data_IF_217499997643
#
_entry.id   IF_217499997643
#
_cell.length_a   1.000
_cell.length_b   1.000
_cell.length_c   1.000
_cell.angle_alpha   90.00
_cell.angle_beta   90.00
_cell.angle_gamma   90.00
#
_symmetry.space_group_name_H-M   'P 1'
#
loop_
_entity.id
_entity.type
_entity.pdbx_description
1 polymer ?
#
# COMPACT_ATOMS: atom_id res chain seq x y z
N UNK A 1 -0.13 -10.34 -2.37
CA UNK A 1 0.29 -9.59 -1.06
C UNK A 1 0.24 -8.56 -0.79
N UNK A 2 -0.41 -7.76 0.15
CA UNK A 2 -0.04 -6.28 0.47
C UNK A 2 0.53 -5.74 1.32
N UNK A 3 0.82 -4.55 1.69
CA UNK A 3 0.96 -4.34 3.11
C UNK A 3 -0.04 -2.48 2.61
N UNK A 4 -0.12 -1.87 4.09
CA UNK A 4 -0.84 -0.84 4.28
C UNK A 4 0.37 0.38 5.06
N UNK A 5 0.01 1.68 4.80
CA UNK A 5 0.50 2.52 5.70
C UNK A 5 -0.38 3.87 6.22
N UNK A 6 -0.51 3.36 7.63
CA UNK A 6 -0.67 4.52 7.85
C UNK A 6 0.33 5.72 8.58
N UNK A 7 0.72 6.98 7.67
CA UNK A 7 1.21 7.70 8.29
C UNK A 7 1.07 8.93 9.28
N UNK A 8 0.14 8.89 9.79
CA UNK A 8 -0.43 9.95 10.87
C UNK A 8 -0.79 9.31 11.77
N UNK A 9 -1.35 7.65 11.91
CA UNK A 9 -1.37 6.68 12.68
C UNK A 9 -2.39 6.87 14.33
N UNK A 10 -3.51 7.50 13.15
CA UNK A 10 -4.50 7.58 13.73
C UNK A 10 -5.76 6.86 13.18
N UNK A 11 -5.44 6.03 12.23
CA UNK A 11 -6.21 4.72 11.53
C UNK A 11 -7.40 5.82 10.49
N UNK A 12 -7.33 6.93 10.56
CA UNK A 12 -8.50 7.63 9.16
C UNK A 12 -7.73 7.85 7.84
N UNK A 13 -6.86 7.30 7.57
CA UNK A 13 -6.11 7.01 6.16
C UNK A 13 -5.46 5.91 5.99
N UNK A 14 -5.33 4.88 4.89
CA UNK A 14 -4.39 4.27 5.03
C UNK A 14 -3.75 4.35 3.39
N UNK A 15 -3.13 4.19 3.02
CA UNK A 15 -2.33 3.96 1.50
C UNK A 15 -2.11 2.33 1.70
N UNK A 16 -2.39 1.60 0.56
CA UNK A 16 -2.32 0.50 0.45
C UNK A 16 -1.82 -0.30 -0.86
N UNK A 17 -0.80 -0.57 -0.68
CA UNK A 17 -0.30 -1.83 -1.88
C UNK A 17 -0.21 -3.12 -2.13
N UNK A 18 -0.94 -3.82 -2.81
CA UNK A 18 -0.90 -4.62 -3.32
C UNK A 18 -0.43 -5.10 -4.68
N UNK A 19 0.46 -6.48 -4.76
CA UNK A 19 1.21 -7.16 -5.79
C UNK A 19 0.66 -8.51 -5.82
N UNK A 20 0.53 -9.13 -6.71
CA UNK A 20 0.71 -10.90 -7.00
C UNK A 20 2.00 -11.45 -6.95
N UNK A 21 2.18 -12.76 -7.11
CA UNK A 21 3.69 -12.94 -7.27
C UNK A 21 4.26 -12.86 -8.79
N UNK A 22 3.92 -12.26 -9.59
CA UNK A 22 4.59 -12.07 -10.74
C UNK A 22 5.09 -10.03 -10.94
N UNK A 23 4.09 -9.74 -9.94
CA UNK A 23 4.72 -8.08 -9.39
C UNK A 23 3.69 -7.67 -10.29
N UNK A 24 2.51 -7.73 -10.71
CA UNK A 24 1.50 -6.95 -11.12
C UNK A 24 1.14 -5.95 -9.99
N UNK A 25 0.53 -4.88 -9.74
CA UNK A 25 0.37 -3.70 -8.98
C UNK A 25 -0.91 -3.75 -9.51
N UNK A 26 -1.74 -3.33 -7.16
CA UNK A 26 -2.56 -2.16 -7.23
C UNK A 26 -2.74 -1.69 -6.56
N UNK A 27 -3.24 -0.56 -6.13
CA UNK A 27 -3.03 0.47 -4.66
C UNK A 27 -4.61 1.00 -4.63
N UNK A 28 -4.40 1.54 -3.15
CA UNK A 28 -5.97 1.94 -2.77
C UNK A 28 -5.59 3.11 -1.58
N UNK A 29 -6.95 3.57 -1.45
CA UNK A 29 -6.68 3.93 -0.33
C UNK A 29 -8.06 3.82 0.70
N UNK A 30 -7.33 3.41 2.10
CA UNK A 30 -8.62 2.89 3.25
C UNK A 30 -9.04 3.90 3.64
N UNK A 31 -10.35 4.33 4.08
CA UNK A 31 -10.80 4.71 5.53
C UNK A 31 -11.89 3.90 5.94
N UNK A 32 -12.24 4.64 7.20
CA UNK A 32 -12.91 4.02 8.12
C UNK A 32 -14.37 4.12 7.60
N UNK A 33 -14.53 5.08 7.37
CA UNK A 33 -15.87 5.87 6.57
C UNK A 33 -16.71 5.45 5.47
N UNK A 34 -15.20 4.91 4.33
CA UNK A 34 -15.72 4.50 2.70
C UNK A 34 -14.92 3.33 2.43
N UNK A 35 -14.36 2.83 3.42
CA UNK A 35 -13.55 1.51 3.04
C UNK A 35 -12.63 1.63 2.23
N UNK A 36 -12.18 0.81 1.18
CA UNK A 36 -10.88 0.84 0.07
C UNK A 36 -11.67 1.15 -0.98
N UNK A 37 -10.57 2.36 -1.98
CA UNK A 37 -10.87 3.06 -2.98
C UNK A 37 -9.62 3.37 -3.73
N UNK A 38 -10.05 1.89 -4.74
CA UNK A 38 -9.15 2.02 -5.79
C UNK A 38 -9.19 2.48 -6.80
N UNK A 39 -9.47 3.69 -6.78
CA UNK A 39 -9.19 5.23 -7.83
C UNK A 39 -7.62 6.09 -7.50
N UNK A 40 -7.38 5.50 -6.44
CA UNK A 40 -5.77 5.72 -5.74
C UNK A 40 -4.91 4.87 -7.33
N UNK A 41 -3.76 5.84 -7.36
CA UNK A 41 -2.99 5.59 -8.42
C UNK A 41 -1.85 5.98 -9.07
N UNK A 42 -0.77 5.39 -7.13
CA UNK A 42 0.39 5.46 -7.06
C UNK A 42 1.73 5.38 -8.54
N UNK A 43 2.40 6.38 -8.21
CA UNK A 43 3.65 5.55 -9.66
C UNK A 43 4.37 4.71 -8.26
N UNK A 44 4.98 3.52 -8.33
CA UNK A 44 5.92 2.95 -7.07
C UNK A 44 6.14 1.71 -8.19
N UNK A 45 7.23 1.27 -7.75
CA UNK A 45 7.96 -0.03 -8.38
C UNK A 45 7.51 -1.37 -7.67
N UNK A 46 7.34 -2.69 -8.60
CA UNK A 46 7.11 -4.22 -7.85
C UNK A 46 7.93 -5.13 -8.44
N UNK A 47 8.63 -6.13 -8.44
CA UNK A 47 9.11 -7.16 -8.94
C UNK A 47 8.32 -8.41 -7.62
N UNK A 48 7.89 -9.53 -8.86
CA UNK A 48 7.42 -10.81 -8.19
C UNK A 48 8.77 -11.89 -8.32
N UNK A 49 8.69 -12.51 -7.97
CA UNK A 49 10.27 -13.90 -8.26
C UNK A 49 9.15 -15.15 -7.65
N UNK A 50 8.87 -16.07 -8.43
CA UNK A 50 8.78 -17.62 -8.10
C UNK A 50 9.71 -18.26 -7.53
N UNK A 51 10.05 -18.89 -6.32
CA UNK A 51 11.05 -19.48 -5.84
C UNK A 51 9.83 -21.22 -5.48
N UNK A 52 11.29 -22.01 -5.31
CA UNK A 52 10.80 -23.57 -5.32
C UNK A 52 9.55 -23.56 -4.14
N UNK A 53 9.56 -22.88 -3.13
CA UNK A 53 8.95 -22.75 -1.84
C UNK A 53 7.87 -21.80 -2.00
N UNK A 54 7.51 -20.67 -2.98
CA UNK A 54 6.68 -19.84 -3.42
C UNK A 54 7.25 -19.05 -3.84
N UNK A 55 7.00 -17.54 -3.67
CA UNK A 55 7.19 -16.35 -3.75
C UNK A 55 7.67 -15.41 -3.47
N UNK A 56 8.75 -14.45 -3.73
CA UNK A 56 9.23 -13.22 -3.16
C UNK A 56 8.57 -11.90 -4.10
N UNK A 57 8.33 -11.02 -3.27
CA UNK A 57 8.02 -9.57 -3.70
C UNK A 57 9.02 -8.95 -3.73
N UNK A 58 9.49 -7.63 -4.10
CA UNK A 58 10.40 -6.52 -3.45
C UNK A 58 9.23 -5.23 -4.40
N UNK A 59 9.46 -3.99 -3.50
CA UNK A 59 8.49 -3.22 -3.80
C UNK A 59 9.29 -1.97 -3.34
N UNK A 60 9.33 -0.73 -3.77
CA UNK A 60 9.50 0.34 -3.98
C UNK A 60 8.29 1.66 -3.86
N UNK A 61 7.90 1.94 -2.80
CA UNK A 61 6.68 3.28 -2.33
C UNK A 61 7.85 4.11 -2.57
N UNK A 62 7.83 5.24 -3.59
CA UNK A 62 8.52 6.86 -3.71
C UNK A 62 7.63 7.48 -2.52
N UNK A 63 8.35 8.04 -1.23
CA UNK A 63 7.43 8.94 0.08
C UNK A 63 6.58 10.08 -0.94
N UNK A 64 7.01 10.57 -2.33
CA UNK A 64 6.11 11.43 -2.92
C UNK A 64 4.76 10.99 -3.05
N UNK A 65 4.18 9.58 -3.42
CA UNK A 65 3.21 9.05 -3.43
C UNK A 65 2.06 8.85 -2.49
N UNK A 66 3.01 8.77 -1.36
CA UNK A 66 1.85 9.31 0.20
C UNK A 66 1.88 10.84 1.11
N UNK A 67 1.36 10.75 1.11
CA UNK A 67 0.92 12.06 2.19
C UNK A 67 1.74 11.70 4.02
N UNK A 68 2.24 12.65 4.11
CA UNK A 68 2.98 12.87 5.90
C UNK A 68 3.26 14.20 6.21
N UNK A 69 2.81 14.32 7.49
CA UNK A 69 3.66 15.49 8.24
C UNK A 69 5.23 15.43 8.31
N UNK A 70 5.52 16.32 8.17
CA UNK A 70 7.36 16.27 8.10
C UNK A 70 7.53 16.31 9.72
N UNK A 71 8.75 16.36 9.87
CA UNK A 71 9.12 16.21 11.28
C UNK A 71 10.53 16.32 11.31
N UNK A 72 11.07 16.89 12.11
CA UNK A 72 12.64 17.12 12.27
C UNK A 72 13.35 16.04 12.96
N UNK A 73 12.48 14.80 13.89
CA UNK A 73 12.75 13.59 14.19
C UNK A 73 11.82 12.42 13.23
N UNK A 74 12.01 11.42 14.37
CA UNK A 74 12.03 10.55 13.35
C UNK A 74 9.95 10.43 13.47
N UNK A 75 9.36 9.92 12.51
CA UNK A 75 8.22 9.50 11.97
C UNK A 75 8.08 7.97 12.75
N UNK A 76 6.37 8.58 13.43
CA UNK A 76 5.66 7.39 13.92
C UNK A 76 4.70 7.11 13.12
N UNK A 77 4.90 5.87 12.16
CA UNK A 77 3.62 5.63 11.19
C UNK A 77 3.39 4.17 12.02
N UNK A 78 1.68 3.76 11.29
CA UNK A 78 1.71 2.33 11.42
C UNK A 78 1.53 1.24 10.28
N UNK A 79 2.09 0.38 10.01
CA UNK A 79 1.75 -0.44 8.53
C UNK A 79 1.21 -2.07 9.20
N UNK A 80 0.45 -2.62 8.17
CA UNK A 80 -0.04 -3.87 8.30
C UNK A 80 0.67 -5.10 7.25
N UNK A 81 0.94 -5.98 7.24
CA UNK A 81 1.12 -6.96 6.15
C UNK A 81 0.09 -7.69 5.80
N UNK A 82 -0.08 -8.33 4.78
CA UNK A 82 -1.65 -9.34 4.49
C UNK A 82 -1.03 -10.02 2.93
N UNK A 83 -1.47 -11.25 3.12
CA UNK A 83 -1.66 -12.02 2.56
C UNK A 83 -3.14 -12.66 2.28
N UNK A 84 -3.45 -12.32 0.80
CA UNK A 84 -4.54 -13.08 0.67
C UNK A 84 -4.56 -13.98 -0.54
N UNK A 85 -4.97 -15.20 -0.02
CA UNK A 85 -5.39 -16.31 -0.56
C UNK A 85 -6.35 -17.28 -1.29
N UNK A 86 -6.71 -16.40 -2.72
CA UNK A 86 -8.14 -17.22 -3.25
C UNK A 86 -8.22 -18.33 -4.31
N UNK A 87 -8.32 -19.26 -3.56
CA UNK A 87 -8.57 -20.62 -3.81
C UNK A 87 -9.90 -20.92 -4.09
N UNK A 88 -10.42 -22.22 -3.32
CA UNK A 88 -11.70 -22.56 -2.99
C UNK A 88 -12.25 -21.58 -2.21
N UNK A 89 -11.97 -20.62 -1.25
CA UNK A 89 -12.68 -19.95 -0.32
C UNK A 89 -10.86 -18.37 -0.60
N UNK A 90 -11.67 -17.62 -0.18
CA UNK A 90 -10.86 -16.19 0.30
C UNK A 90 -10.41 -16.25 1.82
N UNK A 91 -9.24 -16.76 1.94
CA UNK A 91 -8.40 -17.04 3.11
C UNK A 91 -7.27 -15.21 3.12
N UNK A 92 -7.57 -14.71 3.96
CA UNK A 92 -6.55 -13.00 4.44
C UNK A 92 -6.06 -13.58 5.86
N UNK A 93 -4.56 -13.77 5.86
CA UNK A 93 -3.49 -14.13 6.69
C UNK A 93 -3.30 -12.46 6.77
N UNK A 94 -2.97 -11.94 7.93
CA UNK A 94 -2.29 -10.73 8.63
C UNK A 94 -1.00 -11.21 9.17
N UNK A 95 0.04 -9.80 9.12
CA UNK A 95 1.65 -10.21 9.66
C UNK A 95 1.33 -10.09 11.18
N UNK A 96 0.03 -9.81 11.71
CA UNK A 96 -0.36 -9.16 12.97
C UNK A 96 -1.37 -10.05 13.31
N UNK A 97 -1.86 -10.66 14.63
CA UNK A 97 -3.18 -10.67 15.02
C UNK A 97 -4.13 -9.49 14.82
N UNK A 98 -4.81 -10.00 14.50
CA UNK A 98 -6.06 -9.47 14.08
C UNK A 98 -7.40 -9.69 15.01
N UNK A 99 -8.00 -8.46 16.32
CA UNK A 99 -9.15 -8.72 16.53
C UNK A 99 -9.96 -8.49 16.37
N UNK A 100 -11.02 -9.65 15.70
CA UNK A 100 -12.50 -9.22 15.15
C UNK A 100 -13.81 -8.71 15.45
N UNK A 101 -13.57 -8.77 17.14
CA UNK A 101 -14.39 -7.80 18.04
C UNK A 101 -13.82 -6.41 18.00
N UNK A 102 -12.48 -5.84 17.13
CA UNK A 102 -12.38 -4.43 17.77
C UNK A 102 -12.86 -3.69 16.12
N UNK A 103 -14.24 -2.89 16.05
CA UNK A 103 -14.99 -2.40 15.08
C UNK A 103 -13.48 -1.57 13.95
N UNK A 104 -12.60 -0.87 14.48
CA UNK A 104 -11.71 -0.13 14.12
C UNK A 104 -10.52 -0.80 13.79
N UNK A 105 -10.70 -1.66 12.17
CA UNK A 105 -9.85 -2.10 11.47
C UNK A 105 -7.77 -1.74 11.72
N UNK A 106 -8.17 -0.48 11.14
CA UNK A 106 -6.57 0.16 10.88
C UNK A 106 -5.84 0.45 12.01
N UNK A 107 -7.12 1.08 13.64
CA UNK A 107 -6.74 1.08 14.62
C UNK A 107 -4.75 0.19 15.17
N UNK A 108 -5.63 -1.16 14.53
CA UNK A 108 -4.58 -2.65 15.19
C UNK A 108 -3.29 -2.67 14.51
N UNK A 109 -3.18 -1.85 13.72
CA UNK A 109 -1.82 -1.60 12.76
C UNK A 109 -0.26 -1.87 13.35
N UNK A 110 0.29 -2.64 13.52
CA UNK A 110 1.50 -2.32 13.89
C UNK A 110 2.39 -0.97 13.78
N UNK A 111 3.21 -0.40 15.30
CA UNK A 111 3.62 1.16 15.11
C UNK A 111 5.18 0.95 14.67
N UNK A 112 5.52 1.57 13.82
CA UNK A 112 6.96 1.81 13.10
C UNK A 112 7.34 3.21 12.98
N UNK A 113 8.52 2.84 13.72
CA UNK A 113 9.38 4.07 14.22
C UNK A 113 10.66 4.31 13.25
N UNK A 114 10.58 5.22 12.40
CA UNK A 114 11.74 5.94 11.44
C UNK A 114 11.69 6.96 10.60
N UNK A 115 12.19 6.52 9.65
CA UNK A 115 12.21 7.33 8.29
C UNK A 115 12.88 9.17 9.01
N UNK A 116 13.85 9.06 9.69
CA UNK A 116 14.22 10.70 10.00
C UNK A 116 14.88 11.34 8.83
N UNK A 117 14.47 12.47 8.46
CA UNK A 117 14.75 13.16 7.74
C UNK A 117 14.12 12.47 6.41
N UNK A 118 12.78 12.19 6.36
CA UNK A 118 12.13 12.08 5.47
C UNK A 118 11.04 13.52 4.92
N UNK A 119 10.84 13.79 3.38
CA UNK A 119 10.28 14.96 3.03
C UNK A 119 8.93 14.22 2.51
N UNK A 120 8.00 14.38 2.37
CA UNK A 120 6.69 14.98 2.35
C UNK A 120 6.87 15.29 0.32
N UNK A 121 6.81 14.61 -0.21
CA UNK A 121 5.92 14.32 -2.00
C UNK A 121 6.18 16.13 -2.23
N UNK A 122 6.67 16.56 -3.68
CA UNK A 122 6.31 17.94 -4.67
C UNK A 122 4.29 17.75 -4.89
N UNK A 123 3.88 19.14 -4.40
CA UNK A 123 2.70 18.79 -4.60
C UNK A 123 1.95 18.96 -6.16
N UNK A 124 3.27 18.66 -7.58
CA UNK A 124 2.83 18.84 -8.84
C UNK A 124 3.70 17.82 -9.29
N UNK A 125 3.24 16.97 -10.30
CA UNK A 125 3.85 16.13 -10.77
C UNK A 125 3.68 15.78 -12.24
N UNK A 126 4.25 15.81 -13.13
CA UNK A 126 4.12 16.12 -15.10
C UNK A 126 4.15 14.56 -15.47
N UNK A 127 2.99 14.26 -15.97
CA UNK A 127 3.50 13.04 -16.92
C UNK A 127 2.91 12.41 -17.92
N UNK A 128 3.55 13.15 -19.60
CA UNK A 128 3.36 13.12 -20.30
C UNK A 128 2.78 11.81 -21.07
N UNK A 129 1.62 11.57 -21.14
CA UNK A 129 0.97 10.47 -21.95
C UNK A 129 0.35 10.51 -23.37
N UNK A 130 1.17 9.30 -24.33
CA UNK A 130 0.54 9.45 -25.90
C UNK A 130 -0.31 8.31 -25.94
N UNK A 131 -1.61 8.37 -26.17
CA UNK A 131 -2.18 6.94 -26.71
C UNK A 131 -2.11 7.15 -28.20
N UNK A 132 -2.47 6.53 -28.98
CA UNK A 132 -2.45 6.30 -30.82
C UNK A 132 -3.20 4.61 -30.62
N UNK A 133 -4.48 5.44 -31.80
CA UNK A 133 -5.77 4.06 -32.05
C UNK A 133 -5.29 4.04 -33.67
N UNK A 134 -5.54 2.97 -34.06
CA UNK A 134 -5.21 2.38 -35.35
C UNK A 134 -6.46 1.70 -35.61
N UNK A 135 -7.45 1.55 -36.51
CA UNK A 135 -8.56 1.07 -36.83
C UNK A 135 -8.33 0.39 -38.29
N UNK A 136 -7.96 -1.00 -38.35
CA UNK A 136 -8.14 -1.82 -39.49
C UNK A 136 -9.55 -2.17 -40.41
N UNK A 137 -9.45 -0.89 -41.29
CA UNK A 137 -10.99 -1.70 -42.42
C UNK A 137 -10.78 -2.93 -43.41
#
# INVERSE_FOLDING_TARGET
>A
MGFGIDTEGDGTRVFEFFNNPLGVQGDAIATLELGEKFSFDAIWESKGTITDDGFIVEVAVPLSQIRFTQKDGPQNWKIFLTQTYPRDRRYQAFGHPIDRDKACWTCQFQPVTGFVGAKPGERFQFIPSLTANRRET
#
